data_IF_197646121757
#
_entry.id   IF_197646121757
#
_cell.length_a   1.000
_cell.length_b   1.000
_cell.length_c   1.000
_cell.angle_alpha   90.00
_cell.angle_beta   90.00
_cell.angle_gamma   90.00
#
_symmetry.space_group_name_H-M   'P 1'
#
loop_
_entity.id
_entity.type
_entity.pdbx_description
1 polymer ?
#
# COMPACT_ATOMS: atom_id res chain seq x y z
N UNK A 1 -6.31 13.81 13.84
CA UNK A 1 -5.14 13.48 14.48
C UNK A 1 -3.96 13.91 15.61
N UNK A 2 -3.88 13.61 16.84
CA UNK A 2 -2.76 14.24 17.49
C UNK A 2 -1.93 15.05 17.51
N UNK A 3 -1.82 16.14 17.57
CA UNK A 3 -0.49 16.92 16.88
C UNK A 3 0.98 16.12 17.04
N UNK A 4 1.13 15.76 18.09
CA UNK A 4 2.46 14.78 17.81
C UNK A 4 2.52 14.17 16.82
N UNK A 5 1.97 13.11 16.23
CA UNK A 5 1.17 12.74 15.08
C UNK A 5 1.30 13.11 13.86
N UNK A 6 1.63 14.73 14.08
CA UNK A 6 1.30 14.87 12.68
C UNK A 6 2.77 15.18 11.63
N UNK A 7 3.12 14.36 10.74
CA UNK A 7 4.05 14.44 9.82
C UNK A 7 3.85 15.10 8.61
N UNK A 8 4.35 16.22 8.51
CA UNK A 8 4.22 16.76 7.53
C UNK A 8 5.37 17.56 6.66
N UNK A 9 6.30 17.08 7.28
CA UNK A 9 7.67 17.34 6.78
C UNK A 9 7.94 16.79 5.13
N UNK A 10 8.77 17.57 4.69
CA UNK A 10 9.29 17.55 3.67
C UNK A 10 9.77 16.21 3.14
N UNK A 11 8.85 15.19 1.95
CA UNK A 11 9.51 13.90 1.62
C UNK A 11 10.77 13.98 0.99
N UNK A 12 11.47 13.05 1.73
CA UNK A 12 12.99 12.34 0.68
C UNK A 12 12.32 12.16 -0.59
N UNK A 13 13.53 12.06 -1.52
CA UNK A 13 13.35 11.22 -2.76
C UNK A 13 13.13 9.69 -2.45
N UNK A 14 12.01 9.29 -2.58
CA UNK A 14 11.99 7.50 -3.15
C UNK A 14 12.62 6.52 -3.29
N UNK A 15 13.21 5.67 -3.10
CA UNK A 15 14.12 4.99 -3.81
C UNK A 15 13.34 3.41 -3.47
N UNK A 16 12.85 3.12 -5.05
CA UNK A 16 12.06 1.81 -4.68
C UNK A 16 12.79 0.66 -4.63
N UNK A 17 12.82 -0.30 -3.74
CA UNK A 17 13.43 -1.67 -2.63
C UNK A 17 13.16 -2.71 -3.44
N UNK A 18 11.69 -2.78 -3.93
CA UNK A 18 10.83 -3.92 -4.57
C UNK A 18 9.36 -3.52 -4.85
N UNK A 19 8.75 -4.28 -5.92
CA UNK A 19 7.36 -4.37 -6.41
C UNK A 19 6.33 -4.89 -5.26
N UNK A 20 5.45 -4.46 -4.53
CA UNK A 20 4.33 -5.74 -4.00
C UNK A 20 3.17 -5.68 -4.74
N UNK A 21 3.17 -7.71 -4.75
CA UNK A 21 1.45 -8.10 -5.41
C UNK A 21 0.80 -8.17 -3.87
N UNK A 22 0.82 -8.92 -3.08
CA UNK A 22 -0.36 -9.78 -2.23
C UNK A 22 0.04 -8.71 -0.95
N UNK A 23 -0.97 -7.71 -0.67
CA UNK A 23 -0.45 -7.11 0.97
C UNK A 23 -2.04 -7.45 1.78
N UNK A 24 -1.44 -7.41 2.61
CA UNK A 24 -2.64 -8.08 4.51
C UNK A 24 -2.64 -6.98 5.22
N UNK A 25 -3.91 -6.81 6.09
CA UNK A 25 -3.57 -5.96 6.73
C UNK A 25 -4.51 -6.53 8.14
N UNK A 26 -3.63 -6.37 9.26
CA UNK A 26 -4.09 -7.01 10.44
C UNK A 26 -4.20 -6.11 11.43
N UNK A 27 -4.89 -6.49 12.66
CA UNK A 27 -5.18 -5.97 13.74
C UNK A 27 -4.65 -7.08 15.03
N UNK A 28 -3.47 -6.36 16.28
CA UNK A 28 -3.06 -7.04 17.04
C UNK A 28 -3.95 -6.57 18.49
N UNK A 29 -5.22 -7.16 18.87
CA UNK A 29 -5.89 -6.22 20.34
C UNK A 29 -4.90 -6.39 21.12
N UNK A 30 -3.83 -7.31 21.21
CA UNK A 30 -2.96 -7.38 23.14
C UNK A 30 -1.73 -6.18 22.79
N UNK A 31 -1.57 -5.12 21.26
CA UNK A 31 -0.64 -4.31 21.17
C UNK A 31 -1.13 -2.90 21.13
N UNK A 32 -2.66 -3.20 20.78
CA UNK A 32 -3.19 -2.36 19.62
C UNK A 32 -2.33 -1.85 18.56
N UNK A 33 -2.29 -2.52 17.43
CA UNK A 33 -1.19 -2.33 16.50
C UNK A 33 -1.61 -2.82 15.28
N UNK A 34 -2.15 -2.04 14.12
CA UNK A 34 -2.08 -2.58 13.07
C UNK A 34 -0.68 -3.35 12.61
N UNK A 35 -1.01 -4.28 11.95
CA UNK A 35 0.17 -5.03 11.02
C UNK A 35 0.02 -4.69 9.19
N UNK A 36 0.68 -4.64 8.93
CA UNK A 36 0.82 -4.18 7.30
C UNK A 36 1.99 -5.34 6.80
N UNK A 37 1.26 -6.60 5.96
CA UNK A 37 2.32 -7.21 5.40
C UNK A 37 2.44 -6.77 3.91
N UNK A 38 3.32 -6.90 3.28
CA UNK A 38 3.55 -6.24 1.90
C UNK A 38 4.32 -7.63 1.40
N UNK A 39 3.99 -8.41 0.08
CA UNK A 39 4.96 -9.40 -0.12
C UNK A 39 5.38 -8.72 -1.64
N UNK A 40 6.69 -9.55 -1.81
CA UNK A 40 7.55 -8.62 -2.97
C UNK A 40 6.54 -9.93 -4.30
N UNK A 41 6.45 -9.00 -5.54
CA UNK A 41 6.38 -9.78 -6.91
C UNK A 41 8.05 -10.36 -7.47
N UNK A 42 8.02 -11.91 -7.42
CA UNK A 42 9.32 -12.03 -7.70
C UNK A 42 8.77 -12.43 -9.39
N UNK A 43 9.90 -12.44 -10.15
CA UNK A 43 9.80 -12.65 -11.32
C UNK A 43 9.61 -14.09 -11.98
N UNK A 44 9.53 -14.58 -11.43
CA UNK A 44 8.58 -16.40 -11.44
C UNK A 44 7.07 -16.03 -11.81
N UNK A 45 6.43 -15.06 -11.40
CA UNK A 45 5.14 -15.15 -11.43
C UNK A 45 4.33 -14.41 -12.71
N UNK A 46 5.38 -14.42 -14.04
CA UNK A 46 4.87 -13.72 -14.82
C UNK A 46 4.86 -14.64 -15.90
N UNK A 47 5.01 -15.83 -15.56
CA UNK A 47 5.20 -16.95 -17.13
C UNK A 47 4.59 -18.34 -16.47
N UNK A 48 3.47 -18.02 -15.77
CA UNK A 48 2.56 -18.98 -15.07
C UNK A 48 2.00 -20.24 -16.09
N UNK A 49 2.62 -21.06 -16.47
CA UNK A 49 2.80 -22.23 -17.40
C UNK A 49 3.54 -23.53 -16.54
N UNK A 50 4.12 -23.37 -15.67
CA UNK A 50 4.96 -24.14 -14.97
C UNK A 50 4.50 -24.69 -13.69
N UNK A 51 4.23 -25.91 -13.27
CA UNK A 51 4.12 -27.33 -13.21
C UNK A 51 4.05 -26.77 -11.18
N UNK A 52 2.83 -27.59 -11.01
CA UNK A 52 2.71 -28.17 -9.09
C UNK A 52 4.12 -28.87 -8.54
N UNK A 53 5.42 -28.49 -8.48
CA UNK A 53 6.23 -29.04 -7.78
C UNK A 53 6.30 -28.32 -6.25
N UNK A 54 6.09 -29.21 -5.24
CA UNK A 54 6.00 -28.91 -3.92
C UNK A 54 7.51 -29.20 -3.80
N UNK A 55 8.45 -28.48 -3.52
CA UNK A 55 9.95 -28.59 -3.05
C UNK A 55 9.86 -28.19 -1.31
N UNK A 56 9.81 -29.21 -0.59
CA UNK A 56 10.56 -28.95 0.73
C UNK A 56 11.92 -28.89 0.78
N UNK A 57 12.55 -27.58 0.73
CA UNK A 57 14.20 -27.85 1.11
C UNK A 57 13.89 -26.41 1.92
N UNK A 58 14.34 -26.62 2.96
CA UNK A 58 14.10 -25.71 3.99
C UNK A 58 14.78 -23.75 3.98
N UNK A 59 13.98 -22.87 4.41
CA UNK A 59 14.46 -21.46 4.39
C UNK A 59 14.71 -20.80 3.43
N UNK A 60 13.92 -20.54 2.59
CA UNK A 60 13.76 -18.75 2.16
C UNK A 60 12.28 -18.54 2.43
N UNK A 61 11.70 -17.74 3.44
CA UNK A 61 10.74 -17.02 3.73
C UNK A 61 10.67 -16.15 2.72
N UNK A 62 9.54 -15.96 1.64
CA UNK A 62 9.44 -14.71 1.10
C UNK A 62 10.03 -13.78 1.93
N UNK A 63 11.06 -12.65 1.38
CA UNK A 63 11.50 -11.70 2.00
C UNK A 63 10.39 -10.45 2.00
N UNK A 64 9.69 -10.44 2.99
CA UNK A 64 8.23 -9.74 3.30
C UNK A 64 8.77 -8.40 4.30
N UNK A 65 7.94 -7.28 3.70
CA UNK A 65 8.00 -6.09 4.50
C UNK A 65 6.77 -6.33 5.19
N UNK A 66 7.06 -6.16 7.01
CA UNK A 66 6.40 -6.02 7.82
C UNK A 66 6.34 -4.64 8.15
N UNK A 67 5.41 -3.96 8.57
CA UNK A 67 5.21 -2.64 9.40
C UNK A 67 4.16 -3.19 10.28
N UNK A 68 4.74 -2.78 11.74
CA UNK A 68 3.75 -2.80 12.68
C UNK A 68 3.48 -1.42 13.80
N UNK A 69 2.25 -0.49 13.71
CA UNK A 69 2.39 0.94 13.86
C UNK A 69 1.18 0.62 14.78
N UNK A 70 1.24 1.55 15.54
CA UNK A 70 0.24 1.86 16.50
C UNK A 70 -0.64 2.57 16.32
N UNK A 71 -2.37 2.25 16.47
CA UNK A 71 -3.70 2.86 16.34
C UNK A 71 -3.29 4.41 15.43
N UNK A 72 -2.67 5.10 16.50
CA UNK A 72 -2.64 6.33 16.09
C UNK A 72 -1.84 6.63 14.80
N UNK A 73 -0.35 6.22 15.12
CA UNK A 73 0.36 6.33 14.18
C UNK A 73 -0.14 5.68 12.19
N UNK A 74 -0.97 4.66 12.41
CA UNK A 74 -2.06 4.39 11.56
C UNK A 74 -2.91 4.96 10.84
N UNK A 75 -3.85 5.64 12.27
CA UNK A 75 -4.30 7.42 11.87
C UNK A 75 -3.78 8.10 11.12
N UNK A 76 -2.82 8.45 11.58
CA UNK A 76 -1.78 9.63 10.68
C UNK A 76 -1.15 9.51 9.67
N UNK A 77 -0.51 8.55 9.30
CA UNK A 77 -0.31 8.38 7.93
C UNK A 77 -1.16 8.08 6.86
N UNK A 78 -2.56 7.25 7.31
CA UNK A 78 -3.88 7.18 6.38
C UNK A 78 -4.51 8.53 5.73
N UNK A 79 -3.85 9.74 6.85
CA UNK A 79 -4.25 10.87 6.71
C UNK A 79 -3.63 11.29 5.41
N UNK A 80 -2.08 11.70 5.36
CA UNK A 80 -1.27 12.03 4.76
C UNK A 80 -1.35 11.55 3.73
N UNK A 81 -1.29 10.24 3.52
CA UNK A 81 -1.15 9.82 2.59
C UNK A 81 -2.48 9.76 1.39
N UNK A 82 -3.28 9.91 1.93
CA UNK A 82 -4.43 10.36 1.29
C UNK A 82 -4.09 11.82 0.30
N UNK A 83 -3.72 12.97 1.60
CA UNK A 83 -3.71 14.15 1.07
C UNK A 83 -2.32 14.25 -0.22
N UNK A 84 -1.09 13.08 -0.03
CA UNK A 84 -0.08 13.19 -1.16
C UNK A 84 -0.82 12.28 -2.56
N UNK A 85 -1.63 11.47 -2.35
CA UNK A 85 -2.20 10.37 -3.75
C UNK A 85 -3.03 11.51 -4.13
N UNK A 86 -3.76 12.64 -3.46
CA UNK A 86 -4.39 13.60 -4.01
C UNK A 86 -3.69 14.76 -5.06
N UNK A 87 -2.96 14.82 -4.46
CA UNK A 87 -1.65 15.44 -4.98
C UNK A 87 -0.83 15.37 -6.35
N UNK A 88 -0.57 13.97 -6.39
CA UNK A 88 0.13 13.49 -7.16
C UNK A 88 -0.81 12.62 -8.54
N UNK A 89 -2.01 12.28 -8.08
CA UNK A 89 -2.45 11.98 -9.19
C UNK A 89 -3.46 12.79 -9.91
N UNK A 90 -3.15 12.84 -11.68
CA UNK A 90 -4.18 13.54 -12.10
C UNK A 90 -5.39 13.86 -12.03
N UNK A 91 -6.35 14.74 -12.07
CA UNK A 91 -7.45 15.30 -11.67
C UNK A 91 -8.60 15.43 -12.55
N UNK A 92 -9.53 14.47 -12.95
CA UNK A 92 -10.46 14.17 -13.80
C UNK A 92 -10.97 15.66 -14.18
N UNK A 93 -11.07 16.04 -15.23
CA UNK A 93 -11.49 17.37 -15.51
C UNK A 93 -12.96 17.59 -15.75
N UNK A 94 -13.66 16.61 -15.37
CA UNK A 94 -15.49 15.91 -15.50
C UNK A 94 -15.86 15.73 -14.14
N UNK A 95 -15.09 15.57 -13.23
CA UNK A 95 -15.55 15.60 -11.74
C UNK A 95 -14.68 15.93 -10.93
N UNK A 96 -13.33 16.39 -11.08
CA UNK A 96 -12.38 17.05 -10.19
C UNK A 96 -12.12 15.90 -9.19
N UNK A 97 -11.95 14.51 -9.33
CA UNK A 97 -11.64 13.28 -8.13
C UNK A 97 -10.12 12.99 -8.67
N UNK A 98 -9.13 12.33 -8.39
CA UNK A 98 -7.94 12.16 -8.78
C UNK A 98 -8.50 10.38 -9.16
N UNK A 99 -7.59 10.55 -10.62
CA UNK A 99 -7.48 9.83 -11.57
C UNK A 99 -6.75 8.20 -10.99
N UNK A 100 -7.45 7.48 -11.11
CA UNK A 100 -7.10 5.93 -10.53
C UNK A 100 -5.39 5.62 -11.50
N UNK A 101 -4.74 4.41 -10.86
CA UNK A 101 -4.23 4.03 -12.64
C UNK A 101 -4.01 3.39 -13.32
N UNK A 102 -5.60 2.87 -13.20
CA UNK A 102 -6.30 1.76 -14.09
C UNK A 102 -6.93 2.55 -15.14
N UNK A 103 -7.33 4.09 -15.24
CA UNK A 103 -7.93 5.31 -15.49
C UNK A 103 -9.37 5.51 -14.57
N UNK A 104 -10.01 5.98 -14.89
CA UNK A 104 -11.21 6.93 -13.88
C UNK A 104 -12.38 6.48 -14.66
N UNK A 105 -13.83 6.20 -14.23
CA UNK A 105 -15.10 6.09 -14.78
C UNK A 105 -15.72 7.02 -13.94
N UNK A 106 -16.32 8.26 -13.87
CA UNK A 106 -16.91 9.59 -13.75
C UNK A 106 -18.58 8.59 -13.56
N UNK A 107 -18.97 8.61 -11.99
CA UNK A 107 -20.35 8.79 -11.42
C UNK A 107 -20.82 9.61 -11.89
N UNK A 108 -21.22 10.66 -12.65
CA UNK A 108 -21.63 12.24 -12.69
C UNK A 108 -22.90 12.22 -12.15
N UNK A 109 -23.41 12.84 -10.98
CA UNK A 109 -24.95 12.75 -10.19
C UNK A 109 -25.38 13.75 -11.12
N UNK A 110 -26.09 12.99 -11.92
CA UNK A 110 -27.71 13.46 -12.78
C UNK A 110 -27.57 13.75 -14.50
N UNK A 111 -26.97 12.45 -15.13
CA UNK A 111 -27.59 12.54 -16.15
C UNK A 111 -28.02 10.95 -16.60
#
# INVERSE_FOLDING_TARGET
>A
TPLELVDNDQLEAVQEQFRTGAMSLGWDPTTAQVLLEAYPITDVDADADADESLDEDGANEPEMLLVRMPVGTARAFAKRTREIVGAGRPTCPLCGYPIDADGHTCTLPGL
#
